data_IF_280457161914
#
_entry.id   IF_280457161914
#
_cell.length_a   1.000
_cell.length_b   1.000
_cell.length_c   1.000
_cell.angle_alpha   90.00
_cell.angle_beta   90.00
_cell.angle_gamma   90.00
#
_symmetry.space_group_name_H-M   'P 1'
#
loop_
_entity.id
_entity.type
_entity.pdbx_description
1 polymer ?
#
# COMPACT_ATOMS: atom_id res chain seq x y z
N UNK A 1 36.93 76.02 15.35
CA UNK A 1 36.23 76.24 14.03
C UNK A 1 36.12 74.72 13.91
N UNK A 2 35.14 74.08 13.91
CA UNK A 2 35.21 72.63 13.74
C UNK A 2 34.00 71.88 13.30
N UNK A 3 34.65 71.03 11.83
CA UNK A 3 33.83 70.24 11.68
C UNK A 3 34.47 68.71 11.12
N UNK A 4 33.92 68.08 12.02
CA UNK A 4 34.66 66.15 11.80
C UNK A 4 33.91 65.83 10.55
N UNK A 5 34.61 65.39 9.71
CA UNK A 5 34.41 64.50 8.41
C UNK A 5 34.57 62.91 8.81
N UNK A 6 33.47 62.75 8.64
CA UNK A 6 33.17 60.77 9.42
C UNK A 6 31.86 60.38 9.15
N UNK A 7 31.28 59.98 8.08
CA UNK A 7 30.41 59.57 7.62
C UNK A 7 30.57 58.18 6.48
N UNK A 8 31.17 57.72 6.11
CA UNK A 8 31.43 56.58 5.09
C UNK A 8 31.94 55.17 5.25
N UNK A 9 30.84 54.46 6.17
CA UNK A 9 30.74 53.20 6.54
C UNK A 9 29.16 52.48 6.43
N UNK A 10 28.77 51.68 6.14
CA UNK A 10 27.63 50.92 5.97
C UNK A 10 26.77 51.27 5.16
N UNK A 11 26.93 51.61 3.83
CA UNK A 11 25.91 50.97 2.56
C UNK A 11 26.75 49.82 2.48
N UNK A 12 25.39 48.46 3.15
CA UNK A 12 24.77 47.50 1.77
C UNK A 12 25.46 46.32 1.96
N UNK A 13 25.73 46.06 3.19
CA UNK A 13 26.14 44.59 3.32
C UNK A 13 24.39 43.76 3.19
N UNK A 14 24.03 43.95 2.78
CA UNK A 14 22.43 43.54 2.31
C UNK A 14 22.02 42.41 1.83
N UNK A 15 22.19 41.00 2.29
CA UNK A 15 21.40 40.07 1.64
C UNK A 15 21.47 39.68 0.34
N UNK A 16 22.26 39.45 -0.52
CA UNK A 16 22.09 38.44 -2.00
C UNK A 16 22.32 37.47 -1.43
N UNK A 17 21.56 36.68 -0.70
CA UNK A 17 20.77 35.13 -0.54
C UNK A 17 20.10 34.40 -1.47
N UNK A 18 20.44 34.86 -2.39
CA UNK A 18 19.72 34.41 -4.08
C UNK A 18 20.35 32.82 -4.37
N UNK A 19 20.23 31.51 -3.27
CA UNK A 19 20.37 30.63 -4.02
C UNK A 19 19.04 29.89 -2.87
N UNK A 20 18.69 29.50 -3.81
CA UNK A 20 18.49 27.85 -3.97
C UNK A 20 17.06 27.74 -5.00
N UNK A 21 17.32 27.16 -6.44
CA UNK A 21 16.54 26.17 -7.26
C UNK A 21 16.45 24.91 -6.58
N UNK A 22 15.50 24.86 -5.63
CA UNK A 22 15.41 23.27 -4.51
C UNK A 22 14.14 22.86 -5.31
N UNK A 23 13.41 23.43 -6.25
CA UNK A 23 11.74 22.78 -6.13
C UNK A 23 11.93 21.85 -7.63
N UNK A 24 13.18 21.26 -7.93
CA UNK A 24 12.67 20.88 -8.96
C UNK A 24 13.14 18.58 -9.17
N UNK A 25 13.65 18.46 -7.62
CA UNK A 25 14.48 17.57 -7.65
C UNK A 25 13.29 16.82 -7.13
N UNK A 26 12.32 17.28 -6.25
CA UNK A 26 11.42 16.46 -5.31
C UNK A 26 10.62 15.49 -6.45
N UNK A 27 10.04 15.82 -7.33
CA UNK A 27 9.62 14.85 -8.40
C UNK A 27 9.38 13.89 -8.87
N UNK A 28 11.33 14.07 -9.38
CA UNK A 28 11.59 12.59 -9.84
C UNK A 28 11.59 11.99 -8.24
N UNK A 29 11.85 11.98 -7.38
CA UNK A 29 12.10 11.13 -6.23
C UNK A 29 10.68 10.86 -5.69
N UNK A 30 9.50 11.39 -5.87
CA UNK A 30 8.68 11.10 -5.00
C UNK A 30 7.78 9.73 -6.32
N UNK A 31 8.25 10.05 -8.12
CA UNK A 31 7.33 9.14 -8.88
C UNK A 31 8.47 7.70 -8.70
N UNK A 32 9.78 8.04 -8.35
CA UNK A 32 10.70 6.71 -8.05
C UNK A 32 10.07 5.78 -6.75
N UNK A 33 9.41 6.38 -5.18
CA UNK A 33 8.82 6.24 -4.49
C UNK A 33 7.74 5.47 -4.82
N UNK A 34 6.62 5.90 -5.80
CA UNK A 34 5.78 5.33 -6.00
C UNK A 34 5.51 4.05 -7.18
N UNK A 35 6.55 4.74 -8.04
CA UNK A 35 6.83 3.11 -8.68
C UNK A 35 7.02 1.75 -7.67
N UNK A 36 8.05 2.19 -6.60
CA UNK A 36 8.66 0.93 -6.25
C UNK A 36 7.70 0.99 -5.10
N UNK A 37 6.64 1.13 -5.01
CA UNK A 37 6.16 1.12 -3.65
C UNK A 37 4.37 0.19 -4.57
N UNK A 38 4.06 0.38 -5.73
CA UNK A 38 3.66 -0.28 -6.43
C UNK A 38 3.79 -1.75 -7.04
N UNK A 39 5.45 -1.48 -7.39
CA UNK A 39 6.27 -2.77 -7.70
C UNK A 39 6.17 -3.29 -6.78
N UNK A 40 6.31 -3.03 -5.33
CA UNK A 40 6.44 -3.95 -3.84
C UNK A 40 4.94 -4.63 -3.53
N UNK A 41 3.67 -3.58 -3.91
CA UNK A 41 2.33 -4.20 -3.60
C UNK A 41 2.48 -5.46 -4.83
N UNK A 42 2.35 -5.20 -6.13
CA UNK A 42 2.35 -6.00 -7.45
C UNK A 42 3.27 -7.27 -6.57
N UNK A 43 4.18 -6.98 -5.99
CA UNK A 43 4.91 -8.38 -5.59
C UNK A 43 4.05 -9.15 -4.56
N UNK A 44 3.86 -8.17 -3.45
CA UNK A 44 3.10 -9.02 -2.14
C UNK A 44 1.57 -9.19 -2.86
N UNK A 45 0.99 -8.72 -4.42
CA UNK A 45 -0.41 -10.03 -4.63
C UNK A 45 -0.02 -10.90 -5.65
N UNK A 46 1.14 -11.05 -6.10
CA UNK A 46 1.34 -11.68 -7.04
C UNK A 46 2.39 -12.95 -6.44
N UNK A 47 3.45 -12.62 -5.52
CA UNK A 47 4.37 -13.69 -5.20
C UNK A 47 3.87 -14.91 -3.77
N UNK A 48 2.57 -14.54 -3.18
CA UNK A 48 2.22 -15.32 -1.91
C UNK A 48 1.69 -16.42 -3.31
N UNK A 49 0.29 -16.66 -4.60
CA UNK A 49 -0.38 -17.11 -5.47
C UNK A 49 1.17 -18.24 -6.15
N UNK A 50 1.79 -17.36 -6.99
CA UNK A 50 2.76 -17.74 -7.58
C UNK A 50 3.72 -18.99 -7.01
N UNK A 51 4.47 -18.59 -5.51
CA UNK A 51 5.21 -19.64 -4.41
C UNK A 51 3.97 -20.74 -4.03
N UNK A 52 2.93 -20.51 -4.04
CA UNK A 52 1.74 -21.66 -3.58
C UNK A 52 1.73 -22.83 -4.79
N UNK A 53 1.70 -21.91 -5.76
CA UNK A 53 1.60 -23.07 -7.29
C UNK A 53 2.59 -23.33 -7.92
N UNK A 54 3.74 -23.41 -7.26
CA UNK A 54 5.11 -23.75 -7.77
C UNK A 54 5.45 -25.04 -6.62
N UNK A 55 4.86 -24.57 -4.92
CA UNK A 55 4.76 -25.79 -4.63
C UNK A 55 4.01 -26.75 -4.41
N UNK A 56 3.06 -26.34 -4.71
CA UNK A 56 1.60 -27.47 -5.61
C UNK A 56 2.47 -28.46 -6.44
N UNK A 57 2.97 -28.14 -7.55
CA UNK A 57 3.27 -28.97 -8.91
C UNK A 57 4.64 -30.31 -8.06
N UNK A 58 5.23 -29.84 -6.75
CA UNK A 58 6.27 -30.71 -6.02
C UNK A 58 5.80 -31.41 -5.21
N UNK A 59 4.54 -31.21 -4.70
CA UNK A 59 3.49 -31.96 -3.67
C UNK A 59 2.92 -32.90 -4.34
N UNK A 60 1.85 -31.98 -5.21
CA UNK A 60 0.93 -33.02 -6.25
C UNK A 60 2.60 -34.74 -6.60
N UNK A 61 3.34 -34.15 -6.97
CA UNK A 61 4.32 -35.47 -7.59
C UNK A 61 4.48 -36.19 -6.46
N UNK A 62 4.61 -35.89 -5.40
CA UNK A 62 4.92 -36.59 -4.17
C UNK A 62 3.66 -37.62 -3.72
N UNK A 63 2.46 -36.86 -3.54
CA UNK A 63 0.98 -37.34 -3.29
C UNK A 63 0.20 -37.98 -3.81
N UNK A 64 0.63 -38.19 -5.41
CA UNK A 64 -0.34 -38.54 -6.10
C UNK A 64 0.58 -39.50 -7.03
N UNK A 65 1.72 -40.09 -6.43
CA UNK A 65 2.16 -41.50 -6.27
C UNK A 65 1.32 -42.77 -5.85
N UNK A 66 1.90 -43.75 -6.76
CA UNK A 66 1.18 -44.90 -6.72
C UNK A 66 1.80 -45.20 -4.86
N UNK A 67 2.44 -45.40 -4.84
CA UNK A 67 3.15 -45.78 -3.35
C UNK A 67 2.23 -44.74 -1.99
N UNK A 68 1.97 -43.44 -2.66
CA UNK A 68 0.93 -42.65 -1.44
C UNK A 68 -0.46 -43.24 -1.36
N UNK A 69 -0.59 -43.88 -3.05
CA UNK A 69 -2.21 -44.27 -3.20
C UNK A 69 -2.38 -45.66 -2.22
N UNK A 70 -1.08 -46.68 -2.35
CA UNK A 70 -1.38 -47.93 -1.81
C UNK A 70 -1.07 -47.66 0.03
N UNK A 71 -0.64 -46.85 0.26
CA UNK A 71 -0.18 -46.53 1.47
C UNK A 71 -1.76 -45.60 2.36
N UNK A 72 -2.53 -44.84 1.85
CA UNK A 72 -3.82 -44.69 1.99
C UNK A 72 -4.68 -45.60 1.83
N UNK A 73 -4.95 -46.42 1.19
CA UNK A 73 -5.76 -47.40 0.99
C UNK A 73 -5.19 -48.46 2.00
N UNK A 74 -4.18 -48.81 2.41
CA UNK A 74 -4.17 -49.52 3.40
C UNK A 74 -4.39 -48.64 4.88
N UNK A 75 -4.30 -47.73 5.23
CA UNK A 75 -4.73 -47.40 6.49
C UNK A 75 -6.31 -47.06 6.19
N UNK A 76 -7.24 -47.09 5.41
CA UNK A 76 -8.32 -47.06 4.75
C UNK A 76 -8.65 -48.86 5.08
N UNK A 77 -8.07 -49.77 4.74
CA UNK A 77 -8.32 -51.33 5.01
C UNK A 77 -8.12 -51.79 6.89
N UNK A 78 -6.93 -50.85 7.54
CA UNK A 78 -6.72 -51.00 8.94
C UNK A 78 -7.93 -50.51 9.52
N UNK A 79 -8.35 -49.24 9.05
CA UNK A 79 -9.02 -48.58 10.01
C UNK A 79 -10.54 -49.33 9.20
N UNK A 80 -10.93 -50.20 8.05
CA UNK A 80 -12.02 -50.77 8.21
C UNK A 80 -12.19 -51.91 9.36
N UNK A 81 -10.74 -52.91 9.46
CA UNK A 81 -10.52 -53.63 10.48
C UNK A 81 -11.05 -53.58 11.61
N UNK A 82 -10.68 -52.33 12.02
CA UNK A 82 -10.85 -51.89 13.63
C UNK A 82 -12.27 -51.32 13.71
N UNK A 83 -12.79 -50.98 12.46
CA UNK A 83 -14.24 -50.29 13.33
C UNK A 83 -15.41 -51.53 12.91
N UNK A 84 -14.97 -52.40 12.25
CA UNK A 84 -15.62 -54.36 12.55
C UNK A 84 -15.49 -54.70 13.97
N UNK A 85 -14.83 -54.38 14.47
CA UNK A 85 -14.82 -54.79 15.92
C UNK A 85 -15.67 -54.06 16.69
N UNK A 86 -16.47 -54.96 17.34
CA UNK A 86 -17.53 -53.98 17.97
C UNK A 86 -17.24 -53.63 18.84
N UNK A 87 -16.89 -51.72 19.17
CA UNK A 87 -16.52 -51.32 20.16
C UNK A 87 -17.33 -49.92 20.46
N UNK A 88 -17.63 -49.25 21.50
CA UNK A 88 -18.42 -47.89 21.48
C UNK A 88 -18.38 -46.89 21.09
N UNK A 89 -17.19 -47.12 20.54
CA UNK A 89 -16.79 -45.78 19.54
C UNK A 89 -16.29 -46.50 18.06
N UNK A 90 -17.49 -46.41 17.07
CA UNK A 90 -17.38 -46.80 15.65
C UNK A 90 -16.27 -45.53 15.27
N UNK A 91 -15.73 -45.93 14.59
CA UNK A 91 -15.19 -44.85 13.80
C UNK A 91 -15.64 -44.52 11.99
N UNK A 92 -15.96 -43.70 11.71
CA UNK A 92 -16.46 -43.55 10.50
C UNK A 92 -15.46 -43.83 9.64
N UNK A 93 -15.17 -44.91 8.64
CA UNK A 93 -14.03 -44.86 7.55
C UNK A 93 -14.42 -43.59 6.60
N UNK A 94 -13.31 -43.23 6.28
CA UNK A 94 -13.78 -41.74 5.74
C UNK A 94 -13.85 -42.56 3.77
N UNK A 95 -14.91 -41.39 3.44
CA UNK A 95 -16.07 -41.89 2.34
C UNK A 95 -14.74 -41.61 1.38
N UNK A 96 -13.99 -40.78 1.06
CA UNK A 96 -13.57 -40.54 -0.14
C UNK A 96 -12.55 -41.53 -0.24
N UNK A 97 -12.41 -41.75 -2.04
CA UNK A 97 -11.61 -42.96 -2.42
C UNK A 97 -9.97 -41.89 -2.56
N UNK A 98 -9.74 -40.99 -2.91
CA UNK A 98 -8.55 -40.11 -2.64
C UNK A 98 -7.92 -39.64 -1.48
N UNK A 99 -6.72 -39.86 -1.38
CA UNK A 99 -6.39 -38.79 -0.19
C UNK A 99 -6.90 -37.43 -0.05
N UNK A 100 -7.38 -36.57 1.42
CA UNK A 100 -7.63 -36.13 1.55
C UNK A 100 -7.17 -34.36 1.09
N UNK A 101 -5.38 -34.52 1.06
CA UNK A 101 -4.38 -33.43 0.97
C UNK A 101 -4.59 -33.64 -0.97
N UNK A 102 -5.06 -34.68 -1.99
CA UNK A 102 -5.09 -34.39 -3.22
C UNK A 102 -6.26 -33.44 -3.76
N UNK A 103 -7.25 -33.62 -2.63
CA UNK A 103 -8.68 -32.97 -2.87
C UNK A 103 -8.59 -31.51 -2.33
N UNK A 104 -7.54 -31.04 -1.55
CA UNK A 104 -7.45 -29.60 -0.93
C UNK A 104 -6.30 -28.96 -2.04
N UNK A 105 -4.90 -29.46 -2.40
CA UNK A 105 -4.25 -29.19 -3.47
C UNK A 105 -4.82 -28.90 -4.65
N UNK A 106 -5.67 -29.72 -5.79
CA UNK A 106 -6.70 -29.83 -6.60
C UNK A 106 -7.92 -28.83 -6.56
N UNK A 107 -8.88 -28.96 -5.60
CA UNK A 107 -10.04 -27.78 -5.85
C UNK A 107 -10.39 -26.62 -4.90
N UNK A 108 -9.33 -26.65 -3.52
CA UNK A 108 -9.30 -25.26 -2.97
C UNK A 108 -8.19 -24.72 -3.27
N UNK A 109 -7.38 -24.53 -3.93
CA UNK A 109 -6.24 -23.45 -4.32
C UNK A 109 -6.80 -22.34 -4.86
N UNK A 110 -7.01 -22.17 -6.17
CA UNK A 110 -8.05 -21.27 -6.38
C UNK A 110 -8.89 -20.65 -5.29
N UNK A 111 -9.65 -21.25 -4.52
CA UNK A 111 -10.42 -20.23 -3.63
C UNK A 111 -9.30 -19.38 -2.22
N UNK A 112 -8.59 -20.51 -2.13
CA UNK A 112 -7.04 -19.80 -1.27
C UNK A 112 -6.72 -18.54 -2.26
N UNK A 113 -6.10 -18.61 -3.20
CA UNK A 113 -5.73 -17.69 -4.34
C UNK A 113 -6.69 -16.62 -4.31
N UNK A 114 -7.93 -16.46 -4.23
CA UNK A 114 -9.01 -15.73 -5.08
C UNK A 114 -8.95 -14.82 -3.21
N UNK A 115 -9.28 -15.74 -2.28
CA UNK A 115 -9.17 -15.47 -0.91
C UNK A 115 -8.27 -13.73 -1.02
N UNK A 116 -6.84 -14.83 -1.07
CA UNK A 116 -6.02 -13.59 -0.60
C UNK A 116 -5.46 -12.38 -1.23
N UNK A 117 -6.25 -12.22 -3.27
CA UNK A 117 -6.20 -11.34 -3.94
C UNK A 117 -7.31 -10.02 -3.29
N UNK A 118 -8.59 -10.78 -2.82
CA UNK A 118 -9.42 -10.07 -2.14
C UNK A 118 -8.82 -9.51 -1.02
N UNK A 119 -8.48 -10.10 0.09
CA UNK A 119 -8.04 -9.39 1.01
C UNK A 119 -7.10 -8.52 1.22
N UNK A 120 -6.01 -8.97 0.16
CA UNK A 120 -5.01 -7.72 -0.68
C UNK A 120 -5.33 -6.39 -1.17
N UNK A 121 -6.15 -6.72 -1.97
CA UNK A 121 -7.37 -5.87 -2.80
C UNK A 121 -8.23 -5.35 -2.14
N UNK A 122 -8.85 -5.55 -1.33
CA UNK A 122 -9.35 -4.35 -0.50
C UNK A 122 -8.50 -3.69 0.48
N UNK A 123 -7.66 -4.30 1.17
CA UNK A 123 -6.76 -3.36 1.81
C UNK A 123 -6.15 -2.67 1.31
N UNK A 124 -6.03 -2.99 0.21
CA UNK A 124 -5.05 -1.96 -0.79
C UNK A 124 -6.17 -0.75 -1.08
N UNK A 125 -6.99 -1.27 -1.73
CA UNK A 125 -7.61 -0.42 -2.18
C UNK A 125 -8.16 0.46 -0.76
N UNK A 126 -8.34 0.73 0.26
CA UNK A 126 -8.49 1.14 1.17
C UNK A 126 -7.37 2.32 1.39
N UNK A 127 -6.24 1.63 1.63
CA UNK A 127 -5.22 2.70 1.70
C UNK A 127 -5.03 3.62 0.58
N UNK A 128 -4.85 3.28 -0.73
CA UNK A 128 -5.51 4.25 -1.68
C UNK A 128 -6.22 5.07 -1.74
N UNK A 129 -7.27 4.85 -1.24
CA UNK A 129 -8.59 5.96 -0.64
C UNK A 129 -7.94 7.14 0.13
N UNK A 130 -7.71 6.27 1.77
CA UNK A 130 -6.53 7.04 2.80
C UNK A 130 -5.67 8.11 1.90
N UNK A 131 -4.97 7.64 1.14
CA UNK A 131 -3.44 8.55 0.95
C UNK A 131 -4.78 9.51 -0.15
N UNK A 132 -5.03 8.94 -1.25
CA UNK A 132 -5.70 10.24 -1.84
C UNK A 132 -6.28 11.43 -1.39
N UNK A 133 -7.30 10.64 -0.30
CA UNK A 133 -7.86 11.69 0.53
C UNK A 133 -7.08 12.51 1.16
N UNK A 134 -5.98 12.00 1.98
CA UNK A 134 -5.35 13.29 2.53
C UNK A 134 -4.42 14.01 1.49
N UNK A 135 -4.19 13.53 0.32
CA UNK A 135 -2.92 14.42 -0.75
C UNK A 135 -4.78 15.29 -0.94
N UNK A 136 -5.94 15.75 -1.93
CA UNK A 136 -6.86 16.00 -1.53
C UNK A 136 -7.08 17.29 -0.79
N UNK A 137 -6.70 16.72 0.59
CA UNK A 137 -6.93 17.59 1.74
C UNK A 137 -5.48 18.41 1.91
N UNK A 138 -4.41 18.12 1.64
CA UNK A 138 -3.19 19.05 1.62
C UNK A 138 -3.67 20.35 0.55
N UNK A 139 -3.96 19.41 -0.91
CA UNK A 139 -4.14 20.41 -1.57
C UNK A 139 -5.09 21.47 -1.68
N UNK A 140 -6.48 21.17 -1.03
CA UNK A 140 -6.88 22.09 -0.97
C UNK A 140 -6.72 23.44 0.29
N UNK A 141 -5.87 22.90 1.49
CA UNK A 141 -5.33 23.83 2.47
C UNK A 141 -4.43 24.98 1.92
N UNK A 142 -3.69 24.84 0.90
CA UNK A 142 -2.56 25.40 -0.33
C UNK A 142 -3.40 26.53 -0.91
N UNK A 143 -4.45 25.74 -1.64
CA UNK A 143 -5.34 27.02 -2.41
C UNK A 143 -6.16 27.69 -1.68
N UNK A 144 -6.43 27.35 -0.56
CA UNK A 144 -6.98 28.55 0.76
C UNK A 144 -6.48 28.99 1.40
N UNK A 145 -4.94 28.89 1.56
CA UNK A 145 -3.81 30.04 1.78
C UNK A 145 -3.70 31.40 0.81
N UNK A 146 -3.57 30.60 -0.86
CA UNK A 146 -3.24 31.20 -1.46
C UNK A 146 -4.35 32.78 -2.15
N UNK A 147 -5.50 31.76 -2.17
CA UNK A 147 -6.92 32.68 -1.98
C UNK A 147 -6.81 33.96 -0.93
N UNK A 148 -6.80 33.48 0.34
CA UNK A 148 -6.76 34.85 1.92
C UNK A 148 -5.80 35.65 1.15
N UNK A 149 -4.55 35.06 0.91
CA UNK A 149 -3.30 36.77 1.12
C UNK A 149 -4.03 37.38 -0.46
N UNK A 150 -4.92 37.01 -1.23
CA UNK A 150 -5.38 37.95 -2.26
C UNK A 150 -6.46 39.10 -1.74
N UNK A 151 -7.62 38.18 -1.13
CA UNK A 151 -8.53 39.00 -0.54
C UNK A 151 -8.12 40.16 0.47
N UNK A 152 -7.00 39.62 1.66
CA UNK A 152 -6.51 40.96 2.56
C UNK A 152 -5.99 41.69 1.60
N UNK A 153 -4.87 41.70 0.68
CA UNK A 153 -4.48 43.09 -0.31
C UNK A 153 -5.46 43.75 -0.95
N UNK A 154 -6.64 43.28 -1.17
CA UNK A 154 -8.08 43.71 -2.10
C UNK A 154 -8.60 44.48 -1.14
N UNK A 155 -9.06 44.29 0.05
CA UNK A 155 -9.25 45.00 0.76
C UNK A 155 -8.53 46.18 1.38
N UNK A 156 -7.02 46.05 1.33
CA UNK A 156 -6.15 46.89 1.38
C UNK A 156 -5.95 48.38 1.29
N UNK A 157 -5.81 47.92 -0.39
CA UNK A 157 -6.01 48.68 -1.58
C UNK A 157 -7.11 49.46 -1.74
N UNK A 158 -8.81 48.66 -1.52
CA UNK A 158 -9.79 49.64 -1.35
C UNK A 158 -10.05 50.71 0.05
N UNK A 159 -9.79 50.40 1.02
CA UNK A 159 -9.30 51.01 2.40
C UNK A 159 -8.94 51.99 2.28
N UNK A 160 -7.68 52.06 1.09
CA UNK A 160 -7.01 53.25 0.94
C UNK A 160 -7.10 54.07 -0.17
N UNK A 161 -7.77 53.50 -1.21
CA UNK A 161 -8.56 54.30 -2.06
C UNK A 161 -9.88 55.57 -1.70
N UNK A 162 -10.68 54.42 -0.47
CA UNK A 162 -11.63 55.51 0.39
C UNK A 162 -10.88 56.39 1.06
N UNK A 163 -9.88 56.56 1.70
CA UNK A 163 -9.40 57.18 2.94
C UNK A 163 -8.92 58.40 1.81
N UNK A 164 -8.21 58.33 0.37
CA UNK A 164 -7.81 59.38 0.00
C UNK A 164 -9.02 60.28 -0.61
N UNK A 165 -10.10 59.50 -0.86
CA UNK A 165 -11.33 60.44 -1.46
C UNK A 165 -12.22 61.25 -0.32
N UNK A 166 -11.71 61.02 1.04
CA UNK A 166 -12.43 62.18 1.76
C UNK A 166 -11.80 63.07 2.23
N UNK A 167 -10.49 63.04 1.66
CA UNK A 167 -8.94 64.41 2.35
C UNK A 167 -8.58 64.98 1.07
N UNK A 168 -9.56 65.26 -0.41
CA UNK A 168 -9.24 65.74 -1.07
C UNK A 168 -10.73 66.64 -1.28
#
# INVERSE_FOLDING_TARGET
>A
MATADSGDTWQGLGMAAGNTPRRRRNAAWTRTFAALVIACWLAAVAAPPLTLVAWRERRLAEVASPEAQAEWDAFRADMRQQSDRDGPVQRKVPKSAEPPELVWLRDYLGLAIAAWVTLIGVLGGFLAALALGMARAASAAEDGAAGHCHDQKQNECDTQNTDERRHG
#
